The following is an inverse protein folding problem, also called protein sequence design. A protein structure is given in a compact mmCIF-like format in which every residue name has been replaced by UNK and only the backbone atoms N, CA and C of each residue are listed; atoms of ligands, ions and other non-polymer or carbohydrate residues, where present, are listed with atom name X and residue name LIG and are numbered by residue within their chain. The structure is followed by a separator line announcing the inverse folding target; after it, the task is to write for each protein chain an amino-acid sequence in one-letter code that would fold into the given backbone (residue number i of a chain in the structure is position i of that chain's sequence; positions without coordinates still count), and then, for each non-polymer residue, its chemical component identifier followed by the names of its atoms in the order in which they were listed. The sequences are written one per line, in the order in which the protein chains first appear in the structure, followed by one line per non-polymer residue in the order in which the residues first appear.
data_IF_113324331223
#
_entry.id   IF_113324331223
#
_cell.length_a   1.000
_cell.length_b   1.000
_cell.length_c   1.000
_cell.angle_alpha   90.00
_cell.angle_beta   90.00
_cell.angle_gamma   90.00
#
_symmetry.space_group_name_H-M   'P 1'
#
loop_
_entity.id
_entity.type
_entity.pdbx_description
1 polymer ?
#
# COMPACT_ATOMS: atom_id res chain seq x y z
N UNK A 1 29.31 23.18 33.81
CA UNK A 1 27.90 22.75 33.76
C UNK A 1 26.87 22.48 32.73
N UNK A 2 28.22 22.89 31.48
CA UNK A 2 27.65 22.81 29.93
C UNK A 2 27.71 21.38 29.18
N UNK A 3 28.60 20.42 30.28
CA UNK A 3 28.95 19.00 29.72
C UNK A 3 27.67 17.97 30.33
N UNK A 4 26.66 18.22 30.61
CA UNK A 4 25.58 17.37 31.46
C UNK A 4 24.35 17.07 30.76
N UNK A 5 23.77 18.66 29.60
CA UNK A 5 22.93 18.63 29.48
C UNK A 5 22.92 18.11 27.71
N UNK A 6 24.40 18.03 26.93
CA UNK A 6 24.48 17.65 25.61
C UNK A 6 24.36 15.83 25.96
N UNK A 7 24.92 15.03 27.00
CA UNK A 7 24.85 13.61 27.27
C UNK A 7 23.73 13.31 27.41
N UNK A 8 22.98 14.36 27.94
CA UNK A 8 20.96 13.89 28.27
C UNK A 8 20.91 13.53 27.10
N UNK A 9 21.10 14.88 26.37
CA UNK A 9 20.03 14.52 24.57
C UNK A 9 20.41 13.49 23.99
N UNK A 10 21.91 13.07 23.89
CA UNK A 10 22.35 12.40 23.19
C UNK A 10 21.91 11.21 23.07
N UNK A 11 21.58 10.36 24.53
CA UNK A 11 20.68 8.92 25.13
C UNK A 11 19.35 9.20 25.10
N UNK A 12 19.09 10.03 25.14
CA UNK A 12 17.60 10.47 24.69
C UNK A 12 17.45 10.32 23.33
N UNK A 13 17.79 11.03 22.72
CA UNK A 13 18.03 10.77 20.96
C UNK A 13 18.39 9.02 19.98
N UNK A 14 18.86 7.97 21.48
CA UNK A 14 19.28 6.48 21.01
C UNK A 14 18.01 5.99 21.60
N UNK A 15 17.57 6.38 22.69
CA UNK A 15 16.68 5.06 23.19
C UNK A 15 15.56 5.92 22.18
N UNK A 16 14.81 6.91 21.30
CA UNK A 16 13.79 7.41 20.81
C UNK A 16 14.14 6.65 19.39
N UNK A 17 15.17 6.60 18.59
CA UNK A 17 15.08 5.73 17.58
C UNK A 17 15.46 4.26 17.53
N UNK A 18 15.66 3.68 18.52
CA UNK A 18 15.44 2.28 18.83
C UNK A 18 14.47 1.92 19.61
N UNK A 19 13.56 2.46 19.94
CA UNK A 19 11.76 2.46 20.63
C UNK A 19 11.30 3.02 19.07
N UNK A 20 11.38 3.38 17.89
CA UNK A 20 10.90 3.28 16.62
C UNK A 20 11.45 2.17 16.12
N UNK A 21 11.89 1.65 15.94
CA UNK A 21 12.33 0.36 15.13
C UNK A 21 12.04 -1.01 16.02
N UNK A 22 11.94 -0.98 17.10
CA UNK A 22 11.05 -1.55 17.74
C UNK A 22 9.68 -1.68 17.63
N UNK A 23 9.22 -0.36 17.48
CA UNK A 23 7.37 -0.38 16.98
C UNK A 23 6.88 -0.81 16.06
N UNK A 24 8.12 -0.82 14.42
CA UNK A 24 7.99 -1.69 13.30
C UNK A 24 7.94 -3.04 13.51
N UNK A 25 8.52 -3.83 14.07
CA UNK A 25 9.00 -4.82 14.73
C UNK A 25 7.82 -5.47 15.28
N UNK A 26 7.10 -5.26 16.28
CA UNK A 26 6.00 -5.28 16.82
C UNK A 26 4.86 -5.39 15.58
N UNK A 27 4.57 -4.54 14.97
CA UNK A 27 3.30 -4.48 13.74
C UNK A 27 3.71 -5.58 12.90
N UNK A 28 4.87 -5.55 12.34
CA UNK A 28 5.58 -7.25 11.92
C UNK A 28 5.44 -8.67 12.46
N UNK A 29 5.73 -8.48 13.72
CA UNK A 29 4.78 -9.61 14.53
C UNK A 29 3.40 -9.50 14.75
N UNK A 30 2.59 -8.56 14.37
CA UNK A 30 1.25 -8.75 14.80
C UNK A 30 0.70 -8.09 16.43
N UNK A 31 2.02 -7.85 17.14
CA UNK A 31 2.06 -7.37 18.88
C UNK A 31 1.32 -6.23 18.84
N UNK A 32 0.08 -6.48 18.31
CA UNK A 32 -0.72 -4.90 18.57
C UNK A 32 -0.75 -3.97 19.99
N UNK A 33 -0.58 -5.55 21.56
CA UNK A 33 -0.55 -5.15 22.28
C UNK A 33 0.91 -4.18 23.05
N UNK A 34 2.04 -4.33 22.32
CA UNK A 34 2.94 -3.43 22.02
C UNK A 34 3.05 -2.39 21.34
N UNK A 35 2.24 -2.46 19.94
CA UNK A 35 1.69 -0.92 19.71
C UNK A 35 0.63 0.06 19.97
N UNK A 36 -0.19 -0.93 20.62
CA UNK A 36 -0.97 0.43 21.69
C UNK A 36 0.17 0.84 23.24
N UNK A 37 0.85 -0.07 23.97
CA UNK A 37 1.55 0.24 24.92
C UNK A 37 2.48 1.48 24.54
N UNK A 38 3.23 1.53 22.95
CA UNK A 38 4.12 2.16 22.50
C UNK A 38 3.34 3.79 22.60
N UNK A 39 2.37 3.75 22.26
CA UNK A 39 1.78 4.76 21.66
C UNK A 39 1.11 5.43 23.21
N UNK A 40 0.66 4.69 24.11
CA UNK A 40 0.25 5.50 25.32
C UNK A 40 1.61 5.68 25.92
N UNK A 41 2.79 5.08 25.71
CA UNK A 41 3.96 5.77 26.76
C UNK A 41 4.39 7.04 25.85
N UNK A 42 3.63 7.91 24.41
CA UNK A 42 4.05 8.70 23.59
C UNK A 42 4.60 8.45 22.73
N UNK A 43 4.88 7.63 22.33
CA UNK A 43 5.24 7.14 20.36
C UNK A 43 4.31 7.83 19.59
N UNK A 44 5.11 8.28 18.33
CA UNK A 44 3.85 9.12 17.65
C UNK A 44 3.27 8.60 16.48
N UNK A 45 2.44 8.57 16.49
CA UNK A 45 1.39 7.60 15.58
C UNK A 45 1.44 7.71 14.10
N UNK A 46 2.50 8.38 13.32
CA UNK A 46 3.10 8.55 12.52
C UNK A 46 4.40 8.40 12.11
N UNK A 47 5.12 8.12 13.18
CA UNK A 47 6.61 7.61 13.43
C UNK A 47 7.11 6.92 11.90
N UNK A 48 8.20 7.16 11.38
CA UNK A 48 8.72 6.77 10.19
C UNK A 48 10.22 6.05 10.09
N UNK A 49 10.23 4.74 9.37
CA UNK A 49 10.96 3.88 9.09
C UNK A 49 11.54 5.11 8.33
N UNK A 50 12.85 4.18 7.86
CA UNK A 50 14.40 4.71 7.01
C UNK A 50 13.96 5.17 5.69
N UNK A 51 12.71 4.30 5.23
CA UNK A 51 12.27 4.31 3.86
C UNK A 51 10.72 5.20 3.69
N UNK A 52 10.78 5.99 4.95
CA UNK A 52 9.57 6.98 5.07
C UNK A 52 8.19 6.18 5.49
N UNK A 53 8.04 5.21 5.24
CA UNK A 53 7.39 4.89 5.83
C UNK A 53 6.08 4.78 6.91
N UNK A 54 5.02 5.09 7.33
CA UNK A 54 4.89 5.26 8.43
C UNK A 54 3.77 3.81 9.27
N UNK A 55 4.13 3.98 10.31
CA UNK A 55 3.57 2.62 10.89
C UNK A 55 2.15 1.80 10.19
N UNK A 56 0.90 2.97 9.74
CA UNK A 56 0.07 2.40 9.19
C UNK A 56 0.34 2.19 7.43
N UNK A 57 1.79 2.07 6.98
CA UNK A 57 1.93 1.48 5.77
C UNK A 57 2.57 0.73 5.90
N UNK A 58 3.26 0.15 7.10
CA UNK A 58 3.70 -1.41 7.78
C UNK A 58 2.71 -1.94 8.05
N UNK A 59 1.72 -1.62 8.56
CA UNK A 59 0.53 -2.36 9.11
C UNK A 59 -0.03 -2.98 8.02
N UNK A 60 -0.27 -2.20 6.94
CA UNK A 60 -1.10 -2.71 5.51
C UNK A 60 -0.32 -3.65 5.10
N UNK A 61 1.28 -3.37 4.76
CA UNK A 61 2.35 -3.82 4.20
C UNK A 61 2.26 -5.77 4.70
N UNK A 62 2.08 -5.65 5.93
CA UNK A 62 2.05 -6.74 6.95
C UNK A 62 0.84 -7.42 7.42
N UNK A 63 -0.21 -6.53 6.16
CA UNK A 63 -1.89 -7.32 6.93
C UNK A 63 -2.00 -7.73 8.28
N UNK A 64 -2.04 -6.18 8.52
CA UNK A 64 -2.50 -6.20 10.20
C UNK A 64 -3.98 -5.50 10.43
N UNK A 65 -4.71 -6.19 9.94
CA UNK A 65 -6.03 -5.54 10.45
C UNK A 65 -6.45 -4.58 11.59
N UNK A 66 -6.64 -5.19 12.60
CA UNK A 66 -6.83 -4.79 13.94
C UNK A 66 -5.80 -3.23 14.36
N UNK A 67 -4.28 -3.61 13.70
CA UNK A 67 -3.63 -3.17 14.07
C UNK A 67 -3.87 -1.35 13.43
N UNK A 68 -4.06 -1.54 12.10
CA UNK A 68 -4.84 -0.87 11.26
C UNK A 68 -5.22 0.13 12.12
N UNK A 69 -6.21 -0.59 12.38
CA UNK A 69 -7.85 -0.13 12.82
C UNK A 69 -7.75 0.65 13.53
N UNK A 70 -6.74 0.29 14.81
CA UNK A 70 -5.99 1.00 16.10
C UNK A 70 -5.25 2.40 15.85
N UNK A 71 -4.57 2.29 14.32
CA UNK A 71 -3.96 3.37 14.49
C UNK A 71 -4.55 4.27 13.70
N UNK A 72 -5.41 4.15 12.71
CA UNK A 72 -6.69 4.77 12.54
C UNK A 72 -7.51 5.62 13.21
N UNK A 73 -7.66 5.01 14.47
CA UNK A 73 -8.73 5.37 15.52
C UNK A 73 -7.59 6.23 16.08
N UNK A 74 -6.43 6.39 16.51
CA UNK A 74 -5.01 7.18 16.92
C UNK A 74 -5.42 8.67 16.23
N UNK A 75 -5.28 8.95 14.78
CA UNK A 75 -5.44 9.70 13.62
C UNK A 75 -4.29 9.43 13.20
N UNK A 76 -3.61 8.20 12.42
CA UNK A 76 -2.71 8.58 11.37
C UNK A 76 -3.36 8.61 10.05
N UNK A 77 -2.46 9.23 9.55
CA UNK A 77 -2.10 9.94 7.93
C UNK A 77 -2.97 8.77 7.09
N UNK A 78 -3.86 8.90 6.71
CA UNK A 78 -4.64 7.76 5.64
C UNK A 78 -4.07 7.81 4.22
N UNK A 79 -3.64 9.06 4.83
CA UNK A 79 -2.71 9.72 3.04
C UNK A 79 -1.18 9.76 3.07
N UNK A 80 -0.63 9.52 4.62
CA UNK A 80 0.86 9.44 4.32
C UNK A 80 1.75 8.85 3.19
N UNK A 81 2.71 8.99 3.12
CA UNK A 81 3.65 8.70 1.66
C UNK A 81 4.80 7.90 2.23
N UNK A 82 5.31 6.95 1.73
CA UNK A 82 6.61 6.77 2.11
C UNK A 82 7.71 7.34 0.55
N UNK A 83 9.28 6.70 0.84
CA UNK A 83 9.93 7.67 -0.14
C UNK A 83 9.80 7.44 -1.82
N UNK A 84 8.61 6.35 -2.11
CA UNK A 84 8.52 5.96 -2.88
C UNK A 84 7.15 6.26 -3.19
N UNK A 85 6.28 7.82 -2.78
CA UNK A 85 5.03 7.95 -2.70
C UNK A 85 4.05 7.23 -2.86
N UNK A 86 4.50 5.80 -2.23
CA UNK A 86 3.05 5.00 -1.95
C UNK A 86 1.92 5.63 -0.68
N UNK A 87 1.01 5.22 -1.07
CA UNK A 87 -0.09 5.42 0.67
C UNK A 87 0.04 4.21 1.12
N UNK A 88 -0.92 4.12 2.19
CA UNK A 88 -1.70 2.78 2.97
C UNK A 88 -1.93 2.08 2.48
N UNK A 89 -3.04 2.74 1.46
CA UNK A 89 -4.14 1.74 0.53
C UNK A 89 -3.33 1.43 -0.65
N UNK A 90 -2.19 1.70 -1.15
CA UNK A 90 -1.05 0.91 -1.82
C UNK A 90 -0.55 -0.62 -1.17
N UNK A 91 0.17 -0.17 -0.21
CA UNK A 91 0.47 -1.37 0.78
C UNK A 91 -0.94 -2.06 0.88
N UNK A 92 -1.96 -1.74 1.25
CA UNK A 92 -2.96 -2.64 1.38
C UNK A 92 -3.28 -3.57 0.10
N UNK A 93 -3.14 -2.54 -0.80
CA UNK A 93 -3.14 -3.34 -2.68
C UNK A 93 -2.05 -4.35 -3.03
N UNK A 94 -0.51 -4.00 -2.21
CA UNK A 94 0.25 -5.44 -2.37
C UNK A 94 0.52 -6.28 -1.79
N UNK A 95 -0.50 -6.11 -0.47
CA UNK A 95 -0.89 -7.24 0.83
C UNK A 95 -1.76 -7.83 0.36
N UNK A 96 -2.44 -7.38 -0.32
CA UNK A 96 -4.21 -8.25 -0.45
C UNK A 96 -5.04 -7.64 0.17
N UNK A 97 -4.98 -6.78 1.33
CA UNK A 97 -5.84 -6.60 2.53
C UNK A 97 -6.90 -6.00 2.30
N UNK A 98 -8.22 -6.73 2.07
CA UNK A 98 -9.60 -6.32 1.88
C UNK A 98 -9.79 -5.36 2.98
N UNK A 99 -9.97 -5.86 4.48
CA UNK A 99 -10.72 -5.21 5.36
C UNK A 99 -9.61 -4.07 5.92
N UNK A 100 -8.45 -3.89 5.07
CA UNK A 100 -7.63 -2.52 5.62
C UNK A 100 -7.87 -1.29 3.84
N UNK A 101 -7.98 -2.15 3.05
CA UNK A 101 -8.61 -1.15 1.77
C UNK A 101 -9.86 -0.65 2.22
N UNK A 102 -10.89 -1.34 2.68
CA UNK A 102 -12.35 -0.87 3.35
C UNK A 102 -12.07 0.09 4.31
N UNK A 103 -11.13 0.01 5.26
CA UNK A 103 -11.19 0.78 6.31
C UNK A 103 -10.36 2.45 5.54
N UNK A 104 -9.43 1.97 5.14
CA UNK A 104 -8.85 3.23 4.24
C UNK A 104 -9.65 4.22 3.41
N UNK A 105 -10.47 3.38 2.26
CA UNK A 105 -11.42 4.10 1.47
C UNK A 105 -12.78 5.11 2.74
N UNK A 106 -12.86 4.13 3.62
CA UNK A 106 -13.80 4.71 4.43
C UNK A 106 -13.42 6.08 5.12
N UNK A 107 -12.03 6.08 5.46
CA UNK A 107 -11.32 7.09 5.95
C UNK A 107 -11.09 8.21 5.08
N UNK A 108 -11.31 8.23 3.56
CA UNK A 108 -11.00 8.75 2.74
C UNK A 108 -9.62 9.33 1.92
N UNK A 109 -8.90 7.64 2.19
CA UNK A 109 -7.72 7.58 1.08
C UNK A 109 -8.78 7.32 -0.07
N UNK A 110 -7.58 8.38 -1.39
CA UNK A 110 -7.91 8.57 -2.47
C UNK A 110 -7.19 6.89 -3.65
N UNK A 111 -9.05 6.48 -4.03
CA UNK A 111 -8.94 5.05 -4.89
C UNK A 111 -8.17 5.33 -5.73
N UNK A 112 -7.85 6.09 -6.64
CA UNK A 112 -6.88 6.16 -7.82
C UNK A 112 -5.74 7.05 -7.92
N UNK A 113 -4.83 7.01 -6.49
CA UNK A 113 -4.14 7.77 -6.13
C UNK A 113 -2.69 7.40 -6.65
N UNK A 114 -1.92 8.11 -8.42
CA UNK A 114 -1.37 7.69 -8.48
C UNK A 114 0.21 8.82 -8.53
N UNK A 115 0.14 9.27 -7.53
CA UNK A 115 1.13 10.32 -7.12
C UNK A 115 2.73 10.15 -6.54
N UNK A 116 2.99 8.75 -7.04
CA UNK A 116 4.04 7.92 -6.39
C UNK A 116 5.20 7.88 -7.52
N UNK A 117 5.84 7.26 -7.39
CA UNK A 117 7.16 7.55 -8.74
C UNK A 117 7.00 6.56 -9.58
N UNK A 118 6.38 5.60 -9.58
CA UNK A 118 5.70 4.76 -10.72
C UNK A 118 4.61 5.20 -11.50
N UNK A 119 3.99 6.04 -11.18
CA UNK A 119 2.39 6.61 -11.37
C UNK A 119 1.24 5.29 -11.19
N UNK A 120 1.95 4.31 -10.39
CA UNK A 120 0.72 3.20 -10.20
C UNK A 120 0.01 3.39 -9.51
N UNK A 121 -1.97 2.99 -9.81
CA UNK A 121 -2.87 2.86 -8.78
C UNK A 121 -3.00 2.39 -8.07
N UNK A 122 -3.67 2.27 -6.64
CA UNK A 122 -3.75 0.67 -5.98
C UNK A 122 -4.40 -0.71 -6.59
N UNK A 123 -5.01 -0.39 -7.46
CA UNK A 123 -5.91 -1.13 -8.30
C UNK A 123 -4.76 -2.03 -9.78
N UNK A 124 -3.64 -1.25 -10.05
CA UNK A 124 -2.38 -1.88 -11.01
C UNK A 124 -1.93 -2.77 -9.86
N UNK A 125 -1.48 -2.30 -8.63
CA UNK A 125 -0.83 -2.84 -7.46
C UNK A 125 -1.18 -4.08 -7.45
N UNK A 126 -2.60 -4.31 -6.67
CA UNK A 126 -3.61 -5.28 -6.29
C UNK A 126 -3.45 -6.51 -7.78
N UNK A 127 -3.53 -5.89 -9.04
CA UNK A 127 -3.22 -6.53 -10.25
C UNK A 127 -2.27 -7.50 -10.26
N UNK A 128 -1.26 -6.75 -10.30
CA UNK A 128 0.36 -7.43 -10.11
C UNK A 128 0.38 -8.18 -9.25
N UNK A 129 0.26 -8.40 -7.89
CA UNK A 129 0.05 -9.55 -6.92
C UNK A 129 -1.12 -10.24 -7.09
N UNK A 130 -1.74 -10.20 -7.99
CA UNK A 130 -2.73 -11.07 -8.64
C UNK A 130 -4.00 -11.24 -7.22
N UNK A 131 -3.94 -10.05 -6.18
CA UNK A 131 -5.39 -9.97 -5.38
C UNK A 131 -6.72 -9.92 -6.39
N UNK A 132 -7.29 -10.99 -6.33
CA UNK A 132 -8.64 -10.60 -7.47
C UNK A 132 -9.69 -9.88 -6.74
N UNK A 133 -10.15 -10.33 -5.63
CA UNK A 133 -10.53 -10.20 -4.33
C UNK A 133 -10.77 -8.63 -4.12
N UNK A 134 -9.46 -8.28 -3.82
CA UNK A 134 -9.55 -6.96 -3.47
C UNK A 134 -9.84 -5.69 -4.82
N UNK A 135 -8.67 -6.15 -6.27
CA UNK A 135 -8.63 -5.77 -7.41
C UNK A 135 -10.50 -5.83 -7.97
N UNK A 136 -11.58 -6.35 -7.47
CA UNK A 136 -12.83 -6.59 -7.98
C UNK A 136 -13.88 -5.59 -6.61
N UNK A 137 -13.26 -5.48 -5.69
CA UNK A 137 -13.90 -4.24 -4.30
C UNK A 137 -12.77 -3.10 -5.61
N UNK A 138 -11.90 -2.75 -5.21
CA UNK A 138 -11.56 -1.53 -6.06
C UNK A 138 -12.37 -1.13 -7.22
N UNK A 139 -12.50 -1.92 -8.21
CA UNK A 139 -13.32 -1.86 -9.10
C UNK A 139 -15.09 -1.56 -9.10
N UNK A 140 -15.24 -1.87 -8.23
CA UNK A 140 -17.09 -1.40 -7.68
C UNK A 140 -17.19 -0.78 -6.97
N UNK A 141 -16.04 0.08 -6.34
CA UNK A 141 -15.42 1.32 -6.01
C UNK A 141 -15.37 2.57 -6.86
N UNK A 142 -15.14 2.04 -8.12
CA UNK A 142 -15.05 3.12 -9.33
C UNK A 142 -13.46 3.47 -9.90
N UNK A 143 -12.70 2.53 -9.32
CA UNK A 143 -11.47 2.23 -9.91
C UNK A 143 -11.32 1.91 -11.00
N UNK A 144 -10.19 3.01 -12.21
CA UNK A 144 -9.75 3.10 -13.42
C UNK A 144 -9.11 1.91 -13.44
N UNK A 145 -9.77 1.08 -14.66
CA UNK A 145 -9.28 -0.35 -15.03
C UNK A 145 -8.28 0.10 -16.10
N UNK A 146 -8.41 1.43 -17.29
CA UNK A 146 -7.56 1.74 -17.98
C UNK A 146 -6.37 2.89 -17.56
N UNK A 147 -5.81 3.33 -15.91
CA UNK A 147 -4.91 4.17 -16.10
C UNK A 147 -4.00 3.80 -16.60
N UNK A 148 -3.05 4.63 -17.05
CA UNK A 148 -1.82 3.86 -16.97
C UNK A 148 -1.01 4.23 -15.86
N UNK A 149 0.33 3.58 -15.78
CA UNK A 149 1.57 4.16 -14.83
C UNK A 149 2.21 4.59 -16.01
N UNK A 150 3.62 5.77 -15.02
CA UNK A 150 4.55 6.42 -15.28
C UNK A 150 5.24 5.94 -16.99
N UNK A 151 5.43 4.70 -17.02
CA UNK A 151 5.89 4.39 -18.31
C UNK A 151 4.46 4.24 -19.28
N UNK A 152 3.11 4.54 -18.93
CA UNK A 152 2.00 4.06 -19.71
C UNK A 152 1.82 2.86 -20.07
N UNK A 153 1.77 1.68 -18.85
CA UNK A 153 1.27 -0.19 -19.10
C UNK A 153 0.01 0.50 -18.53
N UNK A 154 -0.29 -0.30 -19.25
CA UNK A 154 -2.36 -0.57 -18.27
C UNK A 154 -2.41 -1.61 -17.29
N UNK A 155 -2.97 -1.45 -16.25
CA UNK A 155 -3.10 -2.22 -15.77
C UNK A 155 -3.04 -4.05 -15.76
N UNK A 156 -4.04 -4.03 -17.70
CA UNK A 156 -3.75 -5.24 -18.06
C UNK A 156 -3.09 -5.85 -18.76
N UNK A 157 -1.91 -5.06 -19.38
CA UNK A 157 -0.46 -5.19 -19.95
C UNK A 157 0.50 -5.83 -18.97
N UNK A 158 0.51 -4.76 -17.45
CA UNK A 158 1.13 -5.15 -16.16
C UNK A 158 0.55 -7.01 -15.71
N UNK A 159 -0.64 -7.11 -15.64
CA UNK A 159 -1.29 -8.33 -15.36
C UNK A 159 -0.96 -9.64 -16.83
N UNK A 160 -0.86 -9.38 -17.69
CA UNK A 160 -0.61 -10.17 -18.94
C UNK A 160 1.30 -10.58 -18.66
N UNK A 161 1.73 -9.83 -18.72
CA UNK A 161 3.53 -9.76 -18.12
C UNK A 161 3.18 -10.73 -16.83
N UNK A 162 2.85 -10.52 -15.99
CA UNK A 162 3.52 -11.32 -14.65
C UNK A 162 2.10 -12.77 -15.34
N UNK A 163 1.30 -12.76 -16.06
CA UNK A 163 0.84 -14.51 -16.31
C UNK A 163 -0.37 -14.46 -15.43
N UNK A 164 -1.20 -13.35 -14.81
CA UNK A 164 -2.18 -13.06 -13.77
C UNK A 164 -3.83 -13.51 -14.64
N UNK A 165 -3.79 -14.55 -14.95
CA UNK A 165 -4.89 -14.84 -15.59
C UNK A 165 -6.25 -14.64 -15.11
N UNK A 166 -6.39 -14.47 -14.04
CA UNK A 166 -7.55 -14.32 -13.19
C UNK A 166 -8.19 -12.64 -13.08
N UNK A 167 -6.96 -12.00 -13.19
CA UNK A 167 -7.07 -10.46 -12.81
C UNK A 167 -7.10 -10.13 -14.56
N UNK A 168 -6.61 -10.81 -15.45
CA UNK A 168 -6.99 -9.86 -16.36
C UNK A 168 -8.24 -10.41 -17.22
N UNK A 169 -8.28 -11.64 -16.45
CA UNK A 169 -10.45 -11.73 -16.72
C UNK A 169 -11.11 -10.98 -16.29
N UNK A 170 -11.06 -10.42 -14.66
CA UNK A 170 -11.47 -9.30 -14.16
C UNK A 170 -11.89 -8.14 -14.97
N UNK A 171 -10.40 -7.32 -15.18
CA UNK A 171 -10.23 -6.22 -16.01
C UNK A 171 -10.88 -6.27 -17.42
N UNK A 172 -10.95 -7.30 -17.98
CA UNK A 172 -11.61 -7.32 -19.20
C UNK A 172 -13.11 -7.22 -19.24
N UNK A 173 -13.88 -7.92 -18.14
CA UNK A 173 -15.16 -7.92 -17.46
C UNK A 173 -15.48 -6.42 -17.38
N UNK A 174 -14.69 -5.67 -17.01
CA UNK A 174 -14.88 -4.59 -16.46
C UNK A 174 -14.59 -2.99 -17.93
N UNK A 175 -14.34 -3.40 -18.89
CA UNK A 175 -13.69 -2.93 -19.85
C UNK A 175 -12.55 -2.42 -20.32
N UNK A 176 -12.03 -2.90 -19.47
CA UNK A 176 -9.82 -2.95 -19.90
C UNK A 176 -9.85 -3.76 -21.26
N UNK A 177 -8.76 -2.61 -21.73
CA UNK A 177 -8.27 -2.82 -23.06
C UNK A 177 -6.88 -3.67 -23.12
N UNK A 178 -6.52 -4.58 -24.17
CA UNK A 178 -4.68 -4.75 -24.09
C UNK A 178 -4.41 -4.01 -25.26
N UNK A 179 -3.16 -3.36 -24.30
CA UNK A 179 -2.63 -2.26 -25.48
C UNK A 179 -1.68 -3.52 -26.35
N UNK A 180 -2.22 -3.74 -27.66
CA UNK A 180 -1.85 -4.34 -29.09
C UNK A 180 -0.24 -3.27 -29.45
N UNK A 181 0.11 -1.85 -29.72
CA UNK A 181 0.92 -1.25 -29.35
C UNK A 181 2.62 -1.56 -28.52
N UNK A 182 1.94 -2.13 -27.51
CA UNK A 182 3.34 -2.16 -26.40
C UNK A 182 3.44 -3.84 -26.06
N UNK A 183 1.88 -5.20 -26.25
CA UNK A 183 2.48 -6.16 -26.67
C UNK A 183 2.75 -6.66 -27.52
N UNK A 184 2.51 -5.85 -28.41
CA UNK A 184 3.19 -6.61 -30.00
C UNK A 184 1.61 -7.17 -30.27
N UNK A 185 1.26 -7.37 -31.86
CA UNK A 185 0.37 -7.93 -32.19
C UNK A 185 0.00 -9.54 -31.44
N UNK A 186 0.41 -10.45 -31.80
CA UNK A 186 0.39 -11.79 -31.05
C UNK A 186 0.56 -11.64 -29.88
N UNK A 187 0.94 -11.42 -28.93
CA UNK A 187 0.80 -11.21 -27.64
C UNK A 187 -0.85 -10.36 -26.79
N UNK A 188 -0.87 -9.09 -28.11
CA UNK A 188 -2.48 -8.55 -27.88
C UNK A 188 -3.58 -9.24 -28.19
N UNK A 189 -3.19 -10.30 -29.10
CA UNK A 189 -4.35 -11.60 -29.44
C UNK A 189 -4.49 -12.25 -28.35
N UNK A 190 -3.26 -12.87 -27.98
CA UNK A 190 -3.41 -13.36 -26.70
C UNK A 190 -3.85 -12.93 -25.64
N UNK A 191 -3.80 -12.44 -25.74
CA UNK A 191 -4.42 -11.25 -24.14
C UNK A 191 -5.89 -11.39 -24.54
N UNK A 192 -6.73 -10.77 -25.99
CA UNK A 192 -7.86 -10.41 -26.44
C UNK A 192 -8.71 -11.92 -26.55
N UNK A 193 -7.97 -13.14 -26.59
CA UNK A 193 -8.81 -14.61 -26.62
C UNK A 193 -8.98 -14.91 -25.21
N UNK A 194 -8.41 -14.23 -23.96
CA UNK A 194 -8.48 -14.42 -22.69
C UNK A 194 -9.50 -14.28 -22.41
N UNK A 195 -11.00 -15.04 -22.37
CA UNK A 195 -12.28 -14.95 -21.79
C UNK A 195 -12.79 -15.46 -20.57
N UNK A 196 -13.81 -15.66 -20.31
CA UNK A 196 -14.57 -15.84 -19.03
C UNK A 196 -14.49 -17.46 -18.79
#
# INVERSE_FOLDING_TARGET
MRGLLALGMLVLAATTAAAGEQLFDSIAAGDKGAVEQALAGGADVDSRARDQATLLIAAALDNQPEIAEFLVSKGADVMARNSGGFTPLHAAAFSGSLPIAKLLLEKGAVLDDAANKAGATPLLVAGEENHVELAEFLIAKGADVNHPEGHGYMPTTRAFWKGNTDILRLFKRHGATCQAKILGEANAAKCAEIHD
#
